data_IF_207222296047
#
_entry.id   IF_207222296047
#
_cell.length_a   1.000
_cell.length_b   1.000
_cell.length_c   1.000
_cell.angle_alpha   90.00
_cell.angle_beta   90.00
_cell.angle_gamma   90.00
#
_symmetry.space_group_name_H-M   'P 1'
#
loop_
_entity.id
_entity.type
_entity.pdbx_description
1 polymer ?
#
# COMPACT_ATOMS: atom_id res chain seq x y z
N UNK A 1 -18.09 4.43 29.13
CA UNK A 1 -16.86 3.76 29.11
C UNK A 1 -16.79 4.13 27.20
N UNK A 2 -15.35 5.03 26.85
CA UNK A 2 -14.80 4.98 25.20
C UNK A 2 -14.35 4.05 25.05
N UNK A 3 -15.27 2.87 23.96
CA UNK A 3 -14.43 1.75 23.13
C UNK A 3 -13.45 2.02 22.38
N UNK A 4 -12.43 1.94 22.78
CA UNK A 4 -10.66 2.03 21.86
C UNK A 4 -10.76 0.85 20.75
N UNK A 5 -11.26 1.74 19.79
CA UNK A 5 -11.20 0.43 18.74
C UNK A 5 -9.58 0.25 18.55
N UNK A 6 -9.07 -0.95 18.49
CA UNK A 6 -7.41 -1.04 18.24
C UNK A 6 -7.15 -0.61 16.52
N UNK A 7 -6.05 0.43 17.02
CA UNK A 7 -5.88 1.17 15.83
C UNK A 7 -5.07 -0.45 14.57
N UNK A 8 -5.76 0.40 13.42
CA UNK A 8 -4.93 -0.54 12.32
C UNK A 8 -4.35 0.08 11.15
N UNK A 9 -3.08 -0.53 10.94
CA UNK A 9 -2.06 0.52 10.62
C UNK A 9 -2.13 -0.21 9.03
N UNK A 10 -1.64 0.49 8.25
CA UNK A 10 -1.07 0.16 6.97
C UNK A 10 -0.34 -1.13 6.78
N UNK A 11 0.99 -0.15 8.03
CA UNK A 11 2.08 -1.66 7.80
C UNK A 11 1.59 -3.60 8.39
N UNK A 12 -0.18 -3.49 9.08
CA UNK A 12 -0.49 -4.49 9.76
C UNK A 12 -1.79 -5.39 8.33
N UNK A 13 -1.93 -4.36 7.45
CA UNK A 13 -2.71 -4.98 6.42
C UNK A 13 -1.48 -5.63 5.12
N UNK A 14 -1.09 -4.27 4.81
CA UNK A 14 -0.28 -4.70 3.47
C UNK A 14 1.23 -5.61 3.97
N UNK A 15 1.59 -6.37 4.26
CA UNK A 15 2.52 -7.23 4.93
C UNK A 15 3.51 -7.26 3.95
N UNK A 16 3.10 -7.02 2.57
CA UNK A 16 4.31 -7.59 1.68
C UNK A 16 3.39 -7.03 0.03
N UNK A 17 4.33 -6.29 -0.48
CA UNK A 17 3.84 -6.52 -2.16
C UNK A 17 4.02 -7.49 -2.83
N UNK A 18 5.15 -8.19 -2.96
CA UNK A 18 4.88 -9.59 -4.02
C UNK A 18 4.29 -10.27 -3.14
N UNK A 19 3.74 -11.73 -3.77
CA UNK A 19 3.35 -12.95 -2.87
C UNK A 19 4.27 -13.75 -2.64
N UNK A 20 4.37 -14.54 -1.33
CA UNK A 20 5.38 -14.94 -0.68
C UNK A 20 4.67 -16.21 0.21
N UNK A 21 5.03 -16.97 0.54
CA UNK A 21 5.16 -18.07 1.35
C UNK A 21 4.70 -17.22 3.04
N UNK A 22 4.15 -17.23 4.18
CA UNK A 22 4.15 -16.83 5.26
C UNK A 22 5.34 -17.58 5.84
N UNK A 23 5.90 -16.86 6.64
CA UNK A 23 7.34 -17.78 7.71
C UNK A 23 6.52 -18.04 8.76
N UNK A 24 7.32 -19.32 9.23
CA UNK A 24 7.01 -19.33 10.70
C UNK A 24 6.34 -18.62 11.82
N UNK A 25 6.87 -17.58 11.67
CA UNK A 25 6.77 -16.91 12.62
C UNK A 25 5.36 -16.50 12.41
N UNK A 26 4.83 -15.67 11.34
CA UNK A 26 4.12 -15.06 11.02
C UNK A 26 2.72 -16.17 10.93
N UNK A 27 3.06 -17.48 10.67
CA UNK A 27 1.88 -18.25 10.99
C UNK A 27 1.09 -18.32 12.57
N UNK A 28 2.77 -18.37 13.18
CA UNK A 28 2.72 -18.44 14.82
C UNK A 28 2.01 -17.54 15.39
N UNK A 29 2.15 -16.12 14.31
CA UNK A 29 0.71 -15.05 14.91
C UNK A 29 -0.47 -14.62 14.69
N UNK A 30 -0.97 -15.77 14.04
CA UNK A 30 -2.23 -16.14 13.37
C UNK A 30 -2.40 -14.96 12.82
N UNK A 31 -1.45 -14.51 11.80
CA UNK A 31 -1.66 -13.82 10.46
C UNK A 31 -2.46 -14.78 9.36
N UNK A 32 -3.46 -14.15 9.00
CA UNK A 32 -4.46 -14.90 8.08
C UNK A 32 -4.53 -13.49 6.58
N UNK A 33 -4.24 -14.26 5.80
CA UNK A 33 -3.90 -13.72 4.67
C UNK A 33 -5.22 -13.82 3.71
N UNK A 34 -6.66 -12.76 3.27
CA UNK A 34 -6.92 -12.66 2.68
C UNK A 34 -6.74 -13.07 1.12
N UNK A 35 -8.14 -13.02 0.16
CA UNK A 35 -8.16 -13.54 -1.37
C UNK A 35 -7.41 -12.42 -1.96
N UNK A 36 -6.87 -10.99 -1.15
CA UNK A 36 -6.18 -9.93 -2.06
C UNK A 36 -4.96 -9.96 -1.28
N UNK A 37 -4.50 -10.52 -0.60
CA UNK A 37 -3.12 -10.70 -0.34
C UNK A 37 -2.89 -9.41 0.68
N UNK A 38 -3.69 -9.50 1.48
CA UNK A 38 -3.73 -8.47 2.77
C UNK A 38 -4.20 -9.49 3.77
N UNK A 39 -3.89 -9.00 5.05
CA UNK A 39 -4.13 -9.72 5.99
C UNK A 39 -5.78 -8.65 6.43
N UNK A 40 -6.20 -9.84 6.95
CA UNK A 40 -7.53 -9.22 7.45
C UNK A 40 -7.80 -8.27 8.68
N UNK A 41 -8.76 -7.04 8.24
CA UNK A 41 -8.86 -5.94 9.28
C UNK A 41 -9.64 -6.47 10.49
N UNK A 42 -10.78 -7.32 10.16
CA UNK A 42 -12.15 -7.86 10.79
C UNK A 42 -13.09 -6.57 10.29
N UNK A 43 -12.99 -5.65 9.21
CA UNK A 43 -13.95 -4.88 8.79
C UNK A 43 -13.80 -4.92 7.71
N UNK A 44 -15.38 -5.51 7.60
CA UNK A 44 -15.41 -5.42 5.25
C UNK A 44 -14.91 -4.16 4.93
N UNK A 45 -15.49 -3.02 5.37
CA UNK A 45 -15.41 -2.07 4.55
C UNK A 45 -13.51 -1.66 4.42
N UNK A 46 -12.76 -2.06 5.42
CA UNK A 46 -11.00 -1.89 5.51
C UNK A 46 -10.80 -3.09 4.45
N UNK A 47 -11.22 -4.00 4.32
CA UNK A 47 -10.77 -4.87 3.25
C UNK A 47 -11.22 -4.84 2.64
N UNK A 48 -12.51 -4.26 1.62
CA UNK A 48 -12.64 -3.89 0.75
C UNK A 48 -12.03 -3.12 0.05
N UNK A 49 -11.25 -1.67 1.21
CA UNK A 49 -10.47 -0.61 0.81
C UNK A 49 -9.19 -1.20 0.52
N UNK A 50 -8.52 -1.64 1.51
CA UNK A 50 -7.17 -2.47 1.35
C UNK A 50 -7.08 -3.58 0.00
N UNK A 51 -8.26 -3.99 -0.27
CA UNK A 51 -7.86 -4.72 -1.85
C UNK A 51 -8.22 -4.30 -2.84
N UNK A 52 -8.93 -2.76 -2.64
CA UNK A 52 -8.97 -1.92 -3.54
C UNK A 52 -7.54 -1.05 -3.93
N UNK A 53 -6.62 -0.88 -2.96
CA UNK A 53 -5.36 -0.45 -3.18
C UNK A 53 -4.39 -1.07 -4.30
N UNK A 54 -4.56 -2.72 -3.21
CA UNK A 54 -3.79 -3.49 -4.14
C UNK A 54 -3.96 -3.41 -5.48
N UNK A 55 -5.36 -3.52 -5.77
CA UNK A 55 -5.53 -3.34 -7.47
C UNK A 55 -5.49 -2.41 -8.75
N UNK A 56 -5.44 -0.94 -7.68
CA UNK A 56 -5.24 0.06 -8.29
C UNK A 56 -4.19 1.10 -8.17
N UNK A 57 -3.81 0.65 -6.80
CA UNK A 57 -2.46 1.27 -6.47
C UNK A 57 -2.58 2.48 -6.08
N UNK A 58 -1.67 3.80 -6.60
CA UNK A 58 -1.72 4.95 -6.42
C UNK A 58 -2.87 5.44 -7.06
N UNK A 59 -3.71 6.43 -7.03
CA UNK A 59 -5.03 6.99 -7.53
C UNK A 59 -5.27 8.37 -6.79
N UNK A 60 -6.51 9.35 -7.24
CA UNK A 60 -6.70 10.31 -6.27
C UNK A 60 -7.94 9.63 -5.40
N UNK A 61 -7.70 10.39 -4.41
CA UNK A 61 -8.88 9.68 -3.70
C UNK A 61 -10.51 9.88 -4.13
N UNK A 62 -10.82 10.65 -5.66
CA UNK A 62 -12.19 10.67 -6.40
C UNK A 62 -12.51 9.14 -6.99
N UNK A 63 -10.90 8.85 -7.52
CA UNK A 63 -11.20 7.15 -7.63
C UNK A 63 -11.71 6.67 -6.98
N UNK A 64 -11.12 6.40 -5.82
CA UNK A 64 -11.29 5.58 -5.20
C UNK A 64 -13.00 5.51 -4.29
N UNK A 65 -13.45 6.88 -4.00
CA UNK A 65 -14.49 7.15 -3.83
C UNK A 65 -15.64 6.50 -4.66
N UNK A 66 -15.61 6.57 -5.74
CA UNK A 66 -16.41 6.34 -6.58
C UNK A 66 -16.42 4.86 -6.87
N UNK A 67 -15.14 4.25 -6.84
CA UNK A 67 -15.45 2.59 -7.29
C UNK A 67 -16.39 2.29 -5.81
N UNK A 68 -15.84 3.22 -4.32
CA UNK A 68 -16.34 2.25 -3.77
C UNK A 68 -17.72 3.15 -3.56
N UNK A 69 -18.24 3.80 -4.03
CA UNK A 69 -19.78 4.20 -4.35
C UNK A 69 -20.31 5.27 -3.37
N UNK A 70 -19.40 6.03 -2.62
CA UNK A 70 -19.13 6.87 -1.50
C UNK A 70 -18.47 8.33 -1.92
N UNK A 71 -19.13 9.49 -0.81
CA UNK A 71 -18.65 10.42 -1.28
C UNK A 71 -17.18 10.70 -1.23
N UNK A 72 -15.82 11.86 -1.94
CA UNK A 72 -15.17 11.58 -1.45
C UNK A 72 -14.58 12.09 -0.07
N UNK A 73 -15.45 13.27 0.63
CA UNK A 73 -15.08 13.66 1.81
C UNK A 73 -15.31 12.25 3.00
N UNK A 74 -16.65 11.92 2.62
CA UNK A 74 -17.05 10.72 3.06
C UNK A 74 -15.77 9.36 3.90
N UNK A 75 -15.08 9.43 2.57
CA UNK A 75 -14.42 8.09 2.37
C UNK A 75 -12.98 8.39 3.65
N UNK A 76 -12.48 9.39 3.20
CA UNK A 76 -11.42 9.79 3.85
C UNK A 76 -11.62 10.35 5.10
N UNK A 77 -12.83 10.49 6.08
CA UNK A 77 -13.24 10.45 6.85
C UNK A 77 -13.23 9.54 7.89
N UNK A 78 -14.07 8.57 6.92
CA UNK A 78 -14.17 6.72 7.28
C UNK A 78 -12.83 6.26 7.95
N UNK A 79 -12.00 6.43 6.86
CA UNK A 79 -10.75 5.81 6.87
C UNK A 79 -10.11 6.27 7.72
N UNK A 80 -9.99 7.52 8.41
CA UNK A 80 -9.22 8.26 9.56
C UNK A 80 -9.93 7.84 11.07
N UNK A 81 -11.23 7.42 10.86
CA UNK A 81 -12.04 7.19 12.08
C UNK A 81 -11.78 5.74 12.29
N UNK A 82 -11.68 4.80 11.52
CA UNK A 82 -11.41 3.80 11.74
C UNK A 82 -10.00 3.02 12.08
N UNK A 83 -8.88 4.20 11.52
CA UNK A 83 -7.53 3.48 11.08
C UNK A 83 -6.24 4.41 11.93
N UNK A 84 -7.18 5.95 12.21
CA UNK A 84 -6.23 7.09 12.85
C UNK A 84 -5.36 7.71 11.77
N UNK A 85 -5.65 6.77 10.49
CA UNK A 85 -4.34 7.37 9.21
C UNK A 85 -5.27 7.83 8.11
N UNK A 86 -4.71 8.97 7.34
CA UNK A 86 -5.24 9.04 6.15
C UNK A 86 -5.29 7.80 5.21
N UNK A 87 -6.31 8.34 4.09
CA UNK A 87 -6.23 7.63 3.20
C UNK A 87 -4.90 7.56 2.22
N UNK A 88 -4.31 8.39 2.34
CA UNK A 88 -2.80 9.28 1.78
C UNK A 88 -1.72 8.35 2.52
N UNK A 89 -2.05 8.15 3.97
CA UNK A 89 -1.06 7.36 4.49
C UNK A 89 -0.92 5.91 4.09
N UNK A 90 -2.32 5.52 3.91
CA UNK A 90 -2.27 4.08 3.15
C UNK A 90 -1.72 3.59 1.93
N UNK A 91 -2.19 4.86 0.94
CA UNK A 91 -1.48 4.96 -0.23
C UNK A 91 -0.04 5.02 -0.17
N UNK A 92 0.38 6.23 0.60
CA UNK A 92 2.05 6.04 0.69
C UNK A 92 2.60 4.70 0.91
N UNK A 93 2.36 3.88 2.16
CA UNK A 93 2.83 3.02 2.41
C UNK A 93 2.46 2.02 1.47
N UNK A 94 1.61 1.78 0.81
CA UNK A 94 1.42 0.32 -0.40
C UNK A 94 3.02 1.31 -1.13
N UNK A 95 2.72 2.26 -1.88
CA UNK A 95 3.55 2.38 -2.82
C UNK A 95 4.87 2.18 -2.47
N UNK A 96 5.12 2.67 -1.24
CA UNK A 96 6.76 2.23 -0.51
C UNK A 96 6.77 0.99 0.04
N UNK A 97 6.24 0.17 0.03
CA UNK A 97 5.98 -1.73 -0.10
C UNK A 97 6.78 -1.92 -1.40
N UNK A 98 5.81 -1.49 -2.73
CA UNK A 98 5.83 -2.14 -3.81
C UNK A 98 7.20 -1.46 -4.16
N UNK A 99 7.89 -0.36 -4.21
CA UNK A 99 8.75 0.08 -4.46
C UNK A 99 10.01 -0.37 -3.64
N UNK A 100 10.06 -0.48 -2.75
CA UNK A 100 11.38 -1.90 -2.00
C UNK A 100 10.86 -2.84 -2.63
N UNK A 101 10.19 -4.02 -2.83
CA UNK A 101 10.31 -5.13 -3.22
C UNK A 101 10.33 -4.95 -4.73
N UNK A 102 9.69 -4.12 -5.72
CA UNK A 102 9.97 -4.39 -6.97
C UNK A 102 11.24 -3.90 -7.31
N UNK A 103 11.87 -3.02 -6.52
CA UNK A 103 12.83 -2.51 -7.13
C UNK A 103 14.65 -3.07 -6.94
N UNK A 104 13.88 -4.09 -5.50
CA UNK A 104 15.08 -4.82 -4.99
C UNK A 104 15.40 -6.49 -5.67
N UNK A 105 14.14 -7.17 -5.92
CA UNK A 105 13.73 -8.43 -6.04
C UNK A 105 13.51 -8.72 -7.39
N UNK A 106 13.16 -7.61 -8.21
CA UNK A 106 12.59 -8.27 -9.97
C UNK A 106 13.66 -6.83 -10.66
N UNK A 107 13.77 -7.29 -11.66
CA UNK A 107 14.71 -6.71 -12.77
C UNK A 107 13.45 -6.02 -13.93
N UNK A 108 11.98 -5.94 -13.30
CA UNK A 108 11.32 -5.29 -14.31
C UNK A 108 11.50 -3.58 -14.62
N UNK A 109 11.50 -3.21 -15.52
CA UNK A 109 11.90 -1.46 -15.85
C UNK A 109 11.33 -0.64 -14.96
N UNK A 110 12.15 0.13 -14.89
CA UNK A 110 11.12 1.22 -13.86
C UNK A 110 9.80 1.91 -14.55
N UNK A 111 10.30 2.29 -15.93
CA UNK A 111 8.04 2.47 -16.57
C UNK A 111 7.30 1.51 -16.27
N UNK A 112 7.44 0.04 -16.43
CA UNK A 112 6.43 -1.39 -15.76
C UNK A 112 6.22 -0.71 -14.10
N UNK A 113 7.09 -0.78 -13.52
CA UNK A 113 6.90 -0.43 -12.50
C UNK A 113 5.89 0.74 -11.61
N UNK A 114 6.68 1.67 -12.78
CA UNK A 114 5.31 2.69 -12.06
C UNK A 114 4.09 2.39 -12.66
N UNK A 115 3.65 1.92 -13.26
CA UNK A 115 2.27 1.51 -14.35
C UNK A 115 1.93 0.50 -13.66
N UNK A 116 2.61 -0.13 -12.64
CA UNK A 116 1.81 -1.21 -11.34
C UNK A 116 1.53 -1.07 -10.44
N UNK A 117 2.24 0.14 -10.03
CA UNK A 117 1.90 0.57 -8.74
C UNK A 117 0.87 1.88 -8.84
N UNK A 118 0.78 2.08 -10.16
CA UNK A 118 -0.47 2.81 -10.01
C UNK A 118 -0.26 4.25 -10.88
N UNK A 119 0.81 4.58 -11.13
CA UNK A 119 0.95 5.80 -11.75
C UNK A 119 1.14 5.98 -13.04
N UNK A 120 0.68 6.89 -13.89
CA UNK A 120 0.25 7.31 -15.36
C UNK A 120 1.26 6.82 -16.40
N UNK A 121 2.25 7.56 -15.51
CA UNK A 121 3.48 7.32 -16.32
C UNK A 121 4.67 7.07 -15.44
N UNK A 122 6.46 7.49 -15.99
CA UNK A 122 7.28 6.95 -14.98
C UNK A 122 7.78 8.25 -14.66
N UNK A 123 7.06 9.65 -14.86
CA UNK A 123 7.62 10.90 -14.42
C UNK A 123 7.34 11.37 -13.43
N UNK A 124 5.56 10.95 -13.21
CA UNK A 124 4.88 10.61 -12.22
C UNK A 124 5.68 10.07 -10.76
N UNK A 125 5.89 9.03 -11.41
CA UNK A 125 6.68 7.92 -10.46
C UNK A 125 8.02 8.51 -9.94
N UNK A 126 8.43 9.07 -10.98
CA UNK A 126 10.14 9.16 -10.28
C UNK A 126 10.04 10.83 -9.63
N UNK A 127 8.88 11.74 -9.73
CA UNK A 127 8.56 12.60 -9.06
C UNK A 127 8.35 12.24 -7.59
N UNK A 128 7.33 11.23 -7.30
CA UNK A 128 6.68 10.79 -6.39
C UNK A 128 8.08 10.59 -5.56
N UNK A 129 8.77 9.64 -5.69
CA UNK A 129 10.27 9.06 -5.29
C UNK A 129 11.17 10.30 -4.72
N UNK A 130 11.23 10.99 -5.74
CA UNK A 130 12.22 12.25 -5.19
C UNK A 130 11.61 12.56 -4.12
N UNK A 131 10.46 13.34 -3.93
CA UNK A 131 9.36 14.03 -2.74
C UNK A 131 9.24 12.67 -1.91
N UNK A 132 9.35 11.55 -1.68
CA UNK A 132 8.81 10.87 -0.46
C UNK A 132 9.87 10.22 -0.02
N UNK A 133 11.09 9.63 -1.32
CA UNK A 133 12.43 8.84 -0.38
C UNK A 133 13.49 9.63 -0.51
N UNK A 134 13.60 10.82 -1.22
CA UNK A 134 14.47 11.67 -1.29
C UNK A 134 15.73 11.25 -2.35
N UNK A 135 15.25 10.10 -3.34
CA UNK A 135 15.94 9.41 -4.50
C UNK A 135 15.06 9.27 -5.46
N UNK A 136 15.29 9.02 -6.68
CA UNK A 136 15.09 8.66 -8.40
C UNK A 136 14.88 6.95 -7.77
N UNK A 137 14.11 6.37 -8.59
CA UNK A 137 13.68 5.11 -8.60
C UNK A 137 15.27 4.28 -8.94
N UNK A 138 15.55 4.64 -9.75
CA UNK A 138 17.03 4.43 -10.34
C UNK A 138 18.17 4.36 -9.40
N UNK A 139 18.59 5.45 -8.38
CA UNK A 139 19.32 5.26 -7.20
C UNK A 139 18.89 4.11 -5.65
N UNK A 140 16.90 4.79 -5.86
CA UNK A 140 16.70 3.26 -4.69
C UNK A 140 16.86 2.20 -5.42
N UNK A 141 16.98 1.84 -6.41
CA UNK A 141 17.23 0.22 -7.06
C UNK A 141 18.82 -0.01 -6.44
N UNK A 142 19.31 0.81 -6.76
CA UNK A 142 21.42 0.59 -6.60
C UNK A 142 21.21 0.67 -5.46
N UNK A 143 20.80 1.34 -4.27
CA UNK A 143 20.85 1.40 -2.60
C UNK A 143 20.57 -0.04 -2.49
N UNK A 144 19.33 -0.36 -2.67
CA UNK A 144 18.26 -1.52 -2.14
C UNK A 144 18.82 -2.54 -2.64
N UNK A 145 19.88 -2.71 -3.61
CA UNK A 145 20.56 -4.11 -4.05
C UNK A 145 22.42 -3.78 -3.31
N UNK A 146 22.52 -2.75 -2.60
CA UNK A 146 23.59 -3.01 -1.98
C UNK A 146 24.04 -3.03 -0.41
N UNK A 147 22.33 -3.40 0.18
CA UNK A 147 22.15 -3.35 1.36
C UNK A 147 21.66 -5.29 1.21
N UNK A 148 22.82 -6.11 1.18
CA UNK A 148 22.38 -7.69 1.40
C UNK A 148 23.23 -7.75 2.92
#
# INVERSE_FOLDING_TARGET
MLETYPTILPEDVFLFYIKRELTDEEVAKGIIINKYGNANTGTVFLDSFAGLVRRLGWKEQTVYADVLGVPTSDLGATIRTLTGKSLKDWLDFYVKIGTRELLAKTNKKISEISLELGFPDQASYSHYCRERFKATPSDLRRRLRLKK
#
